data_IF_291444730822
#
_entry.id   IF_291444730822
#
_cell.length_a   1.000
_cell.length_b   1.000
_cell.length_c   1.000
_cell.angle_alpha   90.00
_cell.angle_beta   90.00
_cell.angle_gamma   90.00
#
_symmetry.space_group_name_H-M   'P 1'
#
loop_
_entity.id
_entity.type
_entity.pdbx_description
1 polymer ?
#
# COMPACT_ATOMS: atom_id res chain seq x y z
N UNK A 1 -6.13 -28.31 62.47
CA UNK A 1 -6.27 -28.72 60.86
C UNK A 1 -5.22 -27.96 60.02
N UNK A 2 -3.82 -28.40 60.23
CA UNK A 2 -2.69 -28.20 59.64
C UNK A 2 -2.63 -28.28 58.06
N UNK A 3 -2.55 -27.50 56.77
CA UNK A 3 -2.50 -27.97 55.79
C UNK A 3 -1.07 -27.26 55.34
N UNK A 4 -0.51 -28.27 54.66
CA UNK A 4 0.93 -27.91 54.10
C UNK A 4 0.97 -27.15 52.86
N UNK A 5 1.63 -26.22 52.79
CA UNK A 5 2.08 -25.96 51.22
C UNK A 5 3.73 -26.53 50.86
N UNK A 6 3.42 -27.19 49.40
CA UNK A 6 4.33 -27.18 48.91
C UNK A 6 4.87 -26.75 47.71
N UNK A 7 6.04 -26.05 47.73
CA UNK A 7 6.56 -24.90 46.48
C UNK A 7 7.19 -25.83 45.87
N UNK A 8 7.15 -26.19 44.22
CA UNK A 8 7.89 -26.61 43.47
C UNK A 8 9.19 -25.40 43.20
N UNK A 9 9.88 -25.63 43.10
CA UNK A 9 11.27 -24.76 42.24
C UNK A 9 11.43 -25.78 41.50
N UNK A 10 11.71 -24.75 40.26
CA UNK A 10 11.95 -25.24 39.24
C UNK A 10 13.04 -24.57 38.23
N UNK A 11 14.30 -25.02 38.15
CA UNK A 11 15.78 -25.21 38.00
C UNK A 11 15.59 -25.20 36.17
N UNK A 12 15.83 -23.44 35.78
CA UNK A 12 16.24 -23.56 34.43
C UNK A 12 17.72 -23.66 34.16
N UNK A 13 18.23 -24.90 33.68
CA UNK A 13 19.87 -24.71 32.73
C UNK A 13 19.86 -24.08 31.47
N UNK A 14 20.40 -23.56 31.31
CA UNK A 14 21.10 -22.86 30.02
C UNK A 14 22.18 -22.71 29.29
N UNK A 15 21.83 -23.74 28.29
CA UNK A 15 23.21 -24.21 27.49
C UNK A 15 23.62 -22.89 26.38
N UNK A 16 24.39 -22.27 26.48
CA UNK A 16 24.76 -21.20 25.35
C UNK A 16 25.45 -22.40 24.66
N UNK A 17 25.63 -22.44 23.40
CA UNK A 17 26.54 -23.26 22.29
C UNK A 17 27.53 -21.74 21.65
N UNK A 18 29.10 -21.63 21.34
CA UNK A 18 29.37 -20.50 20.79
C UNK A 18 29.89 -20.90 19.56
N UNK A 19 29.58 -20.89 18.18
CA UNK A 19 29.91 -20.83 16.94
C UNK A 19 30.62 -19.83 16.42
N UNK A 20 32.10 -20.29 16.38
CA UNK A 20 33.00 -19.25 15.96
C UNK A 20 33.04 -19.63 14.56
N UNK A 21 32.50 -18.75 13.78
CA UNK A 21 33.18 -18.86 12.25
C UNK A 21 34.42 -18.80 11.67
N UNK A 22 34.95 -19.50 11.01
CA UNK A 22 36.32 -19.68 10.43
C UNK A 22 35.89 -18.52 8.95
N UNK A 23 36.94 -17.62 8.90
CA UNK A 23 37.11 -17.07 7.41
C UNK A 23 37.91 -17.27 6.65
N UNK A 24 37.79 -17.46 5.74
CA UNK A 24 38.92 -18.01 4.62
C UNK A 24 38.74 -17.29 3.42
N UNK A 25 40.07 -16.28 3.47
CA UNK A 25 40.47 -15.31 2.49
C UNK A 25 40.84 -16.17 0.82
N UNK A 26 40.24 -15.50 -0.23
CA UNK A 26 40.49 -15.77 -1.26
C UNK A 26 41.36 -14.62 -1.83
N UNK A 27 42.30 -15.02 -2.55
CA UNK A 27 43.59 -13.89 -3.32
C UNK A 27 43.02 -13.77 -4.64
N UNK A 28 43.08 -12.26 -4.81
CA UNK A 28 42.97 -11.53 -6.49
C UNK A 28 43.10 -12.18 -7.71
N UNK A 29 42.61 -11.70 -8.53
CA UNK A 29 42.60 -11.55 -10.23
C UNK A 29 43.90 -11.42 -10.56
N UNK A 30 44.57 -12.56 -11.49
CA UNK A 30 45.27 -11.49 -12.62
C UNK A 30 44.77 -12.22 -14.36
N UNK A 31 44.57 -11.70 -14.95
CA UNK A 31 44.45 -12.09 -16.14
C UNK A 31 46.01 -12.21 -16.82
N UNK A 32 45.88 -13.45 -18.21
CA UNK A 32 45.77 -13.30 -19.45
C UNK A 32 45.78 -13.54 -20.49
N UNK A 33 45.30 -13.10 -21.30
CA UNK A 33 44.71 -13.23 -22.91
C UNK A 33 46.24 -13.80 -23.67
N UNK A 34 46.09 -14.43 -24.45
CA UNK A 34 45.38 -14.72 -25.62
C UNK A 34 46.15 -15.65 -26.80
N UNK A 35 44.57 -15.28 -28.06
CA UNK A 35 44.91 -16.28 -29.37
C UNK A 35 44.33 -17.32 -29.73
N UNK A 36 43.67 -17.59 -30.34
CA UNK A 36 42.96 -18.24 -31.94
C UNK A 36 42.81 -19.72 -32.20
N UNK A 37 41.13 -20.01 -32.51
CA UNK A 37 40.37 -21.35 -33.24
C UNK A 37 41.62 -21.59 -34.32
N UNK A 38 40.67 -23.23 -34.32
CA UNK A 38 39.39 -23.50 -34.54
C UNK A 38 39.26 -24.96 -34.69
N UNK A 39 38.04 -25.98 -34.20
CA UNK A 39 37.81 -26.70 -35.30
C UNK A 39 36.76 -27.63 -34.55
N UNK A 40 35.51 -27.51 -35.56
CA UNK A 40 34.04 -28.63 -35.36
C UNK A 40 34.54 -29.80 -34.87
N UNK A 41 33.51 -30.63 -34.18
CA UNK A 41 32.32 -31.48 -34.44
C UNK A 41 31.30 -31.60 -33.73
N UNK A 42 30.14 -32.43 -33.78
CA UNK A 42 29.06 -32.55 -33.25
C UNK A 42 28.93 -33.64 -32.43
N UNK A 43 27.90 -33.46 -31.41
CA UNK A 43 27.42 -34.43 -30.76
C UNK A 43 26.45 -33.78 -30.19
N UNK A 44 24.62 -34.87 -30.02
CA UNK A 44 23.64 -34.09 -29.55
C UNK A 44 23.93 -34.68 -28.18
N UNK A 45 22.87 -34.05 -27.39
CA UNK A 45 22.15 -34.21 -25.99
C UNK A 45 21.47 -33.56 -25.58
N UNK A 46 20.10 -33.80 -24.85
CA UNK A 46 18.96 -33.22 -24.79
C UNK A 46 19.11 -32.92 -22.92
N UNK A 47 17.90 -31.66 -22.84
CA UNK A 47 17.71 -31.21 -21.59
C UNK A 47 17.82 -30.26 -21.05
N UNK A 48 17.66 -29.70 -20.09
CA UNK A 48 16.51 -28.34 -20.69
C UNK A 48 17.36 -26.76 -20.12
N UNK A 49 16.84 -25.81 -21.23
CA UNK A 49 17.38 -24.14 -20.72
C UNK A 49 16.40 -24.04 -20.06
N UNK A 50 17.00 -24.18 -18.41
CA UNK A 50 16.14 -23.02 -17.81
C UNK A 50 17.25 -22.14 -16.69
N UNK A 51 17.56 -20.94 -17.26
CA UNK A 51 18.46 -19.74 -16.66
C UNK A 51 17.37 -18.49 -16.58
N UNK A 52 17.20 -18.03 -15.65
CA UNK A 52 16.68 -17.08 -15.21
C UNK A 52 17.64 -16.30 -14.75
N UNK A 53 18.94 -15.04 -15.30
CA UNK A 53 19.17 -14.10 -15.36
C UNK A 53 18.39 -13.20 -15.23
N UNK A 54 17.54 -13.10 -13.63
CA UNK A 54 17.49 -11.81 -12.95
C UNK A 54 18.67 -10.75 -12.68
N UNK A 55 18.75 -9.94 -13.89
CA UNK A 55 19.28 -8.65 -13.35
C UNK A 55 18.41 -8.03 -12.64
N UNK A 56 18.63 -7.34 -11.68
CA UNK A 56 17.89 -6.12 -10.77
C UNK A 56 18.40 -5.27 -12.31
N UNK A 57 17.38 -4.80 -12.89
CA UNK A 57 17.19 -3.46 -13.13
C UNK A 57 17.49 -2.07 -12.25
N UNK A 58 18.40 -2.18 -11.43
CA UNK A 58 18.67 -0.52 -10.81
C UNK A 58 17.88 0.26 -11.41
N UNK A 59 16.35 0.61 -11.48
CA UNK A 59 16.25 1.77 -11.95
C UNK A 59 16.16 2.91 -10.94
N UNK A 60 17.71 3.05 -10.66
CA UNK A 60 18.17 4.62 -10.28
C UNK A 60 17.46 5.52 -11.34
N UNK A 61 16.15 5.93 -11.13
CA UNK A 61 15.44 6.85 -12.24
C UNK A 61 15.80 8.55 -11.06
N UNK A 62 16.54 9.29 -12.49
CA UNK A 62 16.79 10.36 -11.57
C UNK A 62 15.61 11.49 -11.01
N UNK A 63 16.05 11.56 -9.95
CA UNK A 63 15.07 12.07 -8.58
C UNK A 63 15.35 13.82 -9.65
N UNK A 64 14.11 14.56 -10.05
CA UNK A 64 13.72 15.47 -10.36
C UNK A 64 12.93 15.80 -9.09
N UNK A 65 13.40 16.78 -7.73
CA UNK A 65 13.13 17.17 -6.56
C UNK A 65 11.65 17.85 -6.63
N UNK A 66 11.23 18.35 -8.17
CA UNK A 66 10.11 18.97 -8.34
C UNK A 66 9.10 18.61 -8.78
N UNK A 67 8.89 17.18 -9.01
CA UNK A 67 7.95 16.60 -9.48
C UNK A 67 6.69 15.83 -8.80
N UNK A 68 7.20 15.85 -7.19
CA UNK A 68 6.52 14.66 -6.56
C UNK A 68 6.26 15.46 -4.70
N UNK A 69 5.84 16.94 -5.02
CA UNK A 69 5.02 17.09 -4.09
C UNK A 69 3.76 16.99 -3.45
N UNK A 70 3.65 16.42 -2.58
CA UNK A 70 2.40 16.17 -2.07
C UNK A 70 1.33 16.91 -1.99
N UNK A 71 0.42 17.00 -3.15
CA UNK A 71 -0.49 18.49 -3.32
C UNK A 71 -1.52 18.30 -2.56
N UNK A 72 -2.22 17.20 -2.67
CA UNK A 72 -3.48 16.54 -1.79
C UNK A 72 -3.15 17.53 0.17
N UNK A 73 -1.91 17.07 0.05
CA UNK A 73 -1.86 17.09 1.85
C UNK A 73 -1.59 18.58 2.15
N UNK A 74 -2.09 19.47 0.62
CA UNK A 74 -1.80 21.15 1.27
C UNK A 74 -3.32 21.56 1.09
N UNK A 75 -4.15 20.81 0.74
CA UNK A 75 -5.50 21.33 -0.18
C UNK A 75 -6.32 21.46 1.34
N UNK A 76 -6.72 22.84 1.59
CA UNK A 76 -8.15 23.39 2.68
C UNK A 76 -9.49 23.58 2.37
N UNK A 77 -10.59 23.57 3.13
CA UNK A 77 -10.15 23.39 4.20
C UNK A 77 -10.25 22.01 4.62
N UNK A 78 -9.45 21.74 6.22
CA UNK A 78 -9.23 20.30 6.57
C UNK A 78 -10.51 18.92 6.70
N UNK A 79 -10.25 17.71 5.55
CA UNK A 79 -11.26 17.06 5.86
C UNK A 79 -12.14 16.82 7.30
N UNK A 80 -13.76 17.23 6.74
CA UNK A 80 -14.46 17.22 7.76
C UNK A 80 -14.55 19.05 8.94
N UNK A 81 -13.74 19.76 8.19
CA UNK A 81 -13.56 21.53 8.99
C UNK A 81 -13.85 22.14 8.41
N UNK A 82 -13.69 23.49 9.26
CA UNK A 82 -13.54 24.73 8.72
C UNK A 82 -11.81 25.33 8.94
N UNK A 83 -11.26 24.26 9.02
CA UNK A 83 -9.39 24.61 9.28
C UNK A 83 -8.67 24.66 8.22
N UNK A 84 -8.80 26.31 8.00
CA UNK A 84 -7.38 26.36 6.82
C UNK A 84 -5.86 26.18 7.36
N UNK A 85 -4.91 25.17 6.29
CA UNK A 85 -3.71 24.99 6.76
C UNK A 85 -3.21 26.42 6.28
N UNK A 86 -1.71 26.64 6.91
CA UNK A 86 -1.03 27.72 7.14
C UNK A 86 -0.28 27.51 5.02
N UNK A 87 -0.31 28.03 4.34
CA UNK A 87 0.44 27.97 3.18
C UNK A 87 1.30 27.69 2.88
N UNK A 88 2.32 26.52 2.36
CA UNK A 88 3.21 26.29 2.06
C UNK A 88 4.08 26.59 1.05
N UNK A 89 4.73 27.13 0.56
CA UNK A 89 5.40 27.52 -1.04
C UNK A 89 6.31 25.77 -1.49
N UNK A 90 5.90 25.76 -2.63
CA UNK A 90 6.44 24.65 -2.97
C UNK A 90 8.32 24.55 -2.78
N UNK A 91 9.02 25.62 -2.61
CA UNK A 91 10.29 25.20 -2.31
C UNK A 91 10.45 25.01 -1.02
N UNK A 92 9.75 25.08 -0.23
CA UNK A 92 9.84 25.09 1.41
C UNK A 92 9.29 23.88 1.72
N UNK A 93 8.45 22.80 0.91
CA UNK A 93 8.00 21.99 1.58
C UNK A 93 8.89 20.98 1.99
N UNK A 94 10.08 20.64 1.69
CA UNK A 94 11.21 20.09 2.12
C UNK A 94 11.59 20.13 3.92
N UNK A 95 11.78 19.44 4.79
CA UNK A 95 12.15 19.61 5.99
C UNK A 95 13.45 20.52 6.19
N UNK A 96 14.33 19.67 5.17
CA UNK A 96 15.48 20.00 5.01
C UNK A 96 16.32 21.72 4.31
N UNK A 97 14.81 22.13 4.56
CA UNK A 97 14.82 23.93 3.56
C UNK A 97 14.43 24.55 4.74
N UNK A 98 15.55 25.00 5.56
CA UNK A 98 15.40 26.28 6.64
C UNK A 98 14.02 26.87 6.54
N UNK A 99 13.23 27.07 7.13
CA UNK A 99 12.05 27.91 7.73
C UNK A 99 11.54 28.53 9.05
N UNK A 100 12.55 29.22 9.63
CA UNK A 100 12.30 29.62 11.14
C UNK A 100 10.61 30.27 11.25
N UNK A 101 10.24 30.98 10.15
CA UNK A 101 8.73 31.78 10.35
C UNK A 101 7.74 30.83 10.04
N UNK A 102 8.36 29.31 9.76
CA UNK A 102 6.85 28.20 9.95
C UNK A 102 6.00 28.05 10.71
N UNK A 103 4.78 27.88 11.05
CA UNK A 103 3.83 28.48 12.00
C UNK A 103 2.67 27.92 11.22
N UNK A 104 2.91 26.44 11.07
CA UNK A 104 1.42 25.63 10.83
C UNK A 104 0.84 25.58 11.68
N UNK A 105 -1.00 25.57 11.37
CA UNK A 105 -2.33 26.06 12.34
C UNK A 105 -2.01 24.07 13.07
N UNK A 106 -2.24 24.45 14.31
CA UNK A 106 -2.42 23.19 15.07
C UNK A 106 -4.10 22.54 15.05
N UNK A 107 -4.27 21.21 14.42
CA UNK A 107 -5.75 20.99 14.91
C UNK A 107 -5.32 19.29 14.83
N UNK A 108 -6.30 19.17 15.80
CA UNK A 108 -7.05 17.39 16.01
C UNK A 108 -7.83 17.21 15.97
N UNK A 109 -8.86 16.43 15.30
CA UNK A 109 -10.45 16.49 15.24
C UNK A 109 -10.72 16.28 16.95
N UNK A 110 -11.56 16.78 16.94
CA UNK A 110 -12.43 15.94 18.90
C UNK A 110 -12.44 14.36 18.91
N UNK A 111 -13.00 13.68 17.57
CA UNK A 111 -13.53 12.21 17.62
C UNK A 111 -12.04 11.75 17.78
N UNK A 112 -10.76 12.09 17.50
CA UNK A 112 -9.51 11.84 17.87
C UNK A 112 -9.08 11.96 19.46
N UNK A 113 -9.87 13.23 19.72
CA UNK A 113 -8.89 14.04 21.12
C UNK A 113 -10.46 13.15 22.40
N UNK A 114 -11.34 12.78 21.65
CA UNK A 114 -12.18 11.46 22.40
C UNK A 114 -11.58 10.96 23.40
N UNK A 115 -10.58 10.07 22.59
CA UNK A 115 -9.86 9.14 22.77
C UNK A 115 -10.34 7.62 22.66
N UNK A 116 -10.89 7.18 21.43
CA UNK A 116 -11.62 6.02 20.58
C UNK A 116 -10.14 4.76 20.95
N UNK A 117 -10.83 3.33 20.64
CA UNK A 117 -9.82 2.64 21.08
C UNK A 117 -8.85 2.61 19.61
N UNK A 118 -8.79 3.12 18.50
CA UNK A 118 -7.91 3.35 17.60
C UNK A 118 -7.26 4.42 17.37
N UNK A 119 -7.62 5.23 18.14
CA UNK A 119 -6.92 6.93 18.31
C UNK A 119 -5.51 6.50 19.67
N UNK A 120 -4.47 7.35 19.46
CA UNK A 120 -3.33 7.78 20.25
C UNK A 120 -3.68 8.66 21.20
N UNK A 121 -3.56 8.65 22.81
CA UNK A 121 -3.55 9.87 23.54
C UNK A 121 -2.58 10.52 22.60
N UNK A 122 -2.77 12.09 23.46
CA UNK A 122 -1.89 13.55 22.93
C UNK A 122 -0.55 13.05 23.51
N UNK A 123 0.75 13.55 22.88
CA UNK A 123 1.94 13.24 23.28
C UNK A 123 2.20 13.78 24.80
N UNK A 124 1.62 14.78 25.18
CA UNK A 124 1.88 15.09 26.89
C UNK A 124 1.41 14.00 27.56
N UNK A 125 0.55 13.05 27.24
CA UNK A 125 -0.08 12.27 28.14
C UNK A 125 0.85 12.08 28.94
N UNK A 126 1.05 11.81 30.05
CA UNK A 126 2.04 10.95 30.96
C UNK A 126 2.43 9.63 31.14
N UNK A 127 1.35 8.68 30.78
CA UNK A 127 1.57 7.42 30.29
C UNK A 127 1.74 6.45 28.80
N UNK A 128 2.06 7.86 28.14
CA UNK A 128 1.92 7.53 26.64
C UNK A 128 3.64 7.92 25.75
N UNK A 129 4.12 6.77 25.92
CA UNK A 129 5.56 6.77 25.40
C UNK A 129 5.49 5.78 24.14
N UNK A 130 5.16 6.11 22.91
CA UNK A 130 5.42 5.79 21.97
C UNK A 130 6.61 5.51 21.45
N UNK A 131 6.68 3.72 20.75
CA UNK A 131 7.90 3.41 20.48
C UNK A 131 7.87 3.88 18.90
N UNK A 132 8.37 5.12 17.91
CA UNK A 132 8.13 5.34 17.06
C UNK A 132 9.07 4.43 15.97
N UNK A 133 8.98 4.12 14.43
CA UNK A 133 9.87 3.57 14.04
C UNK A 133 9.51 2.31 14.36
N UNK A 134 9.11 1.63 15.12
CA UNK A 134 9.05 0.21 15.57
C UNK A 134 7.65 -0.57 15.57
N UNK A 135 7.75 -1.65 16.19
CA UNK A 135 6.13 -2.27 16.23
C UNK A 135 6.05 -2.18 17.78
N UNK A 136 4.95 -0.92 17.82
CA UNK A 136 4.40 -0.64 19.36
C UNK A 136 3.16 -1.46 19.71
N UNK A 137 3.78 -2.77 20.54
CA UNK A 137 2.74 -3.53 20.71
C UNK A 137 1.76 -4.09 19.37
N UNK A 138 0.33 -3.83 19.55
CA UNK A 138 -0.53 -4.00 18.48
C UNK A 138 -0.07 -2.92 17.50
N UNK A 139 0.30 -1.97 17.58
CA UNK A 139 0.15 -0.43 16.88
C UNK A 139 1.54 -1.05 16.02
N UNK A 140 1.51 -0.95 14.23
CA UNK A 140 2.41 -0.43 13.81
C UNK A 140 2.70 0.64 13.35
N UNK A 141 4.26 1.37 14.00
CA UNK A 141 4.51 2.64 13.75
C UNK A 141 5.55 2.82 12.85
N UNK A 142 6.35 1.98 12.05
CA UNK A 142 7.35 1.40 10.98
C UNK A 142 6.98 2.10 9.87
N UNK A 143 7.10 3.41 9.28
CA UNK A 143 6.77 3.72 7.84
C UNK A 143 7.10 2.72 6.71
N UNK A 144 6.51 2.73 6.05
CA UNK A 144 6.99 1.53 4.79
C UNK A 144 7.74 2.65 3.71
N UNK A 145 7.56 3.88 4.01
CA UNK A 145 8.59 4.45 3.26
C UNK A 145 10.23 4.57 3.91
N UNK A 146 10.91 4.08 4.97
CA UNK A 146 11.90 4.27 5.45
C UNK A 146 11.80 4.79 6.65
N UNK A 147 12.89 5.18 7.54
CA UNK A 147 13.09 5.62 9.16
C UNK A 147 12.16 7.22 8.59
N UNK A 148 11.26 7.87 9.88
CA UNK A 148 10.73 9.31 9.92
C UNK A 148 11.40 10.12 10.95
N UNK A 149 11.77 10.91 10.86
CA UNK A 149 12.44 11.70 11.41
C UNK A 149 11.10 12.13 12.74
N UNK A 150 11.87 12.35 14.08
CA UNK A 150 10.73 12.71 15.11
C UNK A 150 11.47 13.62 15.89
N UNK A 151 11.08 15.09 16.28
CA UNK A 151 11.12 15.83 16.74
C UNK A 151 10.18 16.59 17.55
N UNK A 152 10.71 17.29 18.84
CA UNK A 152 10.13 17.46 19.66
C UNK A 152 8.57 16.50 20.34
N UNK A 153 9.13 15.26 19.97
CA UNK A 153 8.68 13.86 20.64
C UNK A 153 7.36 13.37 19.59
N UNK A 154 7.18 14.46 18.36
CA UNK A 154 6.30 14.28 17.39
C UNK A 154 7.09 13.46 16.26
N UNK A 155 6.33 13.04 15.27
CA UNK A 155 6.98 12.43 13.98
C UNK A 155 6.68 13.27 13.06
N UNK A 156 7.75 14.17 12.40
CA UNK A 156 7.81 14.04 11.19
C UNK A 156 7.18 13.60 9.62
N UNK A 157 6.34 14.30 8.67
CA UNK A 157 5.76 13.57 8.20
C UNK A 157 7.08 13.65 6.56
N UNK A 158 7.26 12.70 6.16
CA UNK A 158 8.30 11.90 5.23
C UNK A 158 8.43 12.38 4.28
N UNK A 159 7.23 13.04 3.28
CA UNK A 159 7.06 13.81 2.58
C UNK A 159 7.14 15.18 2.52
N UNK A 160 7.12 15.92 3.93
CA UNK A 160 7.58 17.13 3.88
C UNK A 160 6.32 17.78 4.63
N UNK A 161 6.43 19.64 4.82
CA UNK A 161 5.91 20.39 5.80
C UNK A 161 4.04 20.17 4.68
N UNK A 162 3.23 20.42 5.63
CA UNK A 162 1.91 20.44 4.80
C UNK A 162 1.14 21.65 5.49
N UNK A 163 1.64 22.51 6.44
CA UNK A 163 0.92 23.93 6.90
C UNK A 163 0.00 23.75 8.42
N UNK A 164 -0.21 22.38 8.80
CA UNK A 164 -0.75 21.65 9.56
C UNK A 164 -0.03 21.00 10.77
N UNK A 165 -0.15 21.21 11.94
CA UNK A 165 0.58 20.27 12.76
C UNK A 165 -0.77 19.77 13.94
N UNK A 166 -0.83 18.61 14.66
CA UNK A 166 -1.52 17.90 14.89
C UNK A 166 -1.95 16.44 14.27
N UNK A 167 -3.09 16.10 14.32
CA UNK A 167 -3.09 14.69 14.07
C UNK A 167 -4.20 15.11 12.81
N UNK A 168 -5.16 15.55 13.00
CA UNK A 168 -6.46 16.12 11.98
C UNK A 168 -7.23 14.89 12.71
N UNK A 169 -8.08 14.14 11.35
CA UNK A 169 -8.75 12.96 11.53
C UNK A 169 -7.72 11.54 12.02
N UNK A 170 -6.59 11.78 11.77
CA UNK A 170 -5.74 10.60 12.11
C UNK A 170 -5.44 10.13 13.17
N UNK A 171 -5.91 8.82 13.44
CA UNK A 171 -5.79 8.12 15.08
C UNK A 171 -4.34 8.33 15.58
N UNK A 172 -3.27 7.66 14.50
CA UNK A 172 -2.25 8.19 15.25
C UNK A 172 -1.32 8.72 15.32
N UNK A 173 -0.25 9.07 16.03
CA UNK A 173 0.74 9.45 15.27
C UNK A 173 1.60 9.10 14.46
N UNK A 174 2.28 9.66 13.44
CA UNK A 174 3.41 8.99 12.12
C UNK A 174 2.63 8.05 11.30
N UNK A 175 2.46 6.86 10.73
CA UNK A 175 2.30 6.40 9.56
C UNK A 175 0.89 5.78 10.39
N UNK A 176 -0.52 6.48 9.47
CA UNK A 176 -1.71 5.47 9.51
C UNK A 176 -1.74 4.45 8.87
N UNK A 177 -1.79 2.98 8.50
CA UNK A 177 -1.96 2.03 7.76
C UNK A 177 -2.83 1.91 7.01
N UNK A 178 -3.11 1.73 6.03
CA UNK A 178 -4.64 1.03 5.25
C UNK A 178 -4.22 -0.02 4.00
N UNK A 179 -5.13 -0.94 3.65
CA UNK A 179 -4.60 -1.86 2.66
C UNK A 179 -5.35 -1.84 1.65
N UNK A 180 -5.58 -1.65 0.32
CA UNK A 180 -5.86 -1.54 -0.94
C UNK A 180 -6.42 -2.49 -1.44
N UNK A 181 -7.15 -3.55 -1.79
CA UNK A 181 -7.32 -4.52 -2.43
C UNK A 181 -7.58 -4.12 -4.24
N UNK A 182 -7.16 -4.56 -4.60
CA UNK A 182 -7.15 -3.98 -6.11
C UNK A 182 -7.36 -5.09 -6.79
N UNK A 183 -8.94 -5.27 -7.17
CA UNK A 183 -9.28 -6.96 -7.53
C UNK A 183 -10.13 -6.40 -9.05
N UNK A 184 -9.40 -7.14 -9.83
CA UNK A 184 -9.36 -7.24 -11.54
C UNK A 184 -10.13 -8.05 -11.98
N UNK A 185 -10.17 -8.10 -12.92
CA UNK A 185 -10.68 -9.15 -14.41
C UNK A 185 -10.41 -8.47 -15.90
N UNK A 186 -10.29 -9.19 -17.19
CA UNK A 186 -10.54 -8.50 -18.05
C UNK A 186 -12.19 -8.49 -18.20
N UNK A 187 -12.20 -7.13 -19.30
CA UNK A 187 -13.62 -6.67 -20.08
C UNK A 187 -14.15 -7.91 -20.91
N UNK A 188 -15.23 -8.54 -20.49
CA UNK A 188 -15.46 -9.38 -21.71
C UNK A 188 -17.20 -9.58 -22.24
N UNK A 189 -17.32 -9.57 -23.49
CA UNK A 189 -18.03 -9.90 -24.19
C UNK A 189 -19.48 -10.82 -23.99
N UNK A 190 -20.77 -11.14 -24.37
CA UNK A 190 -21.58 -12.31 -24.28
C UNK A 190 -21.20 -13.60 -24.38
N UNK A 191 -20.13 -13.32 -25.26
CA UNK A 191 -19.50 -15.21 -25.87
C UNK A 191 -18.76 -15.48 -24.60
N UNK A 192 -18.46 -14.04 -24.04
CA UNK A 192 -16.70 -14.59 -23.25
C UNK A 192 -15.61 -13.99 -22.98
N UNK A 193 -15.41 -13.41 -24.51
CA UNK A 193 -13.98 -13.25 -24.96
C UNK A 193 -13.64 -11.85 -24.08
N UNK A 194 -12.35 -11.55 -24.00
CA UNK A 194 -11.51 -10.80 -23.79
C UNK A 194 -12.08 -9.31 -25.01
N UNK A 195 -12.53 -8.24 -24.76
CA UNK A 195 -12.70 -7.13 -25.44
C UNK A 195 -11.16 -6.44 -25.34
N UNK A 196 -10.52 -5.83 -26.75
CA UNK A 196 -9.64 -5.18 -27.31
C UNK A 196 -10.07 -3.72 -27.51
N UNK A 197 -9.29 -2.46 -26.89
CA UNK A 197 -9.43 -1.23 -26.99
C UNK A 197 -9.28 -0.95 -28.54
N UNK A 198 -10.41 0.00 -29.41
CA UNK A 198 -9.93 -0.36 -30.80
C UNK A 198 -8.37 0.20 -31.17
N UNK A 199 -8.36 1.58 -30.00
CA UNK A 199 -7.47 2.46 -30.30
C UNK A 199 -5.81 1.42 -30.16
N UNK A 200 -5.95 1.14 -28.68
CA UNK A 200 -3.93 0.50 -28.64
C UNK A 200 -4.12 -1.17 -28.81
N UNK A 201 -5.35 -1.33 -29.13
CA UNK A 201 -5.25 -3.15 -29.59
C UNK A 201 -5.08 -4.06 -28.42
N UNK A 202 -4.81 -3.10 -27.29
CA UNK A 202 -5.10 -3.98 -25.92
C UNK A 202 -6.36 -4.30 -25.15
N UNK A 203 -6.09 -5.41 -24.62
CA UNK A 203 -7.55 -5.77 -23.78
C UNK A 203 -8.02 -5.01 -23.16
N UNK A 204 -9.25 -4.36 -22.57
CA UNK A 204 -9.65 -3.36 -21.24
C UNK A 204 -9.96 -4.38 -20.21
N UNK A 205 -9.23 -3.69 -18.95
CA UNK A 205 -9.17 -3.97 -17.74
C UNK A 205 -10.06 -3.81 -16.93
N UNK A 206 -10.83 -4.10 -16.01
CA UNK A 206 -11.98 -4.01 -15.14
C UNK A 206 -11.08 -3.74 -13.92
N UNK A 207 -11.25 -2.98 -12.48
CA UNK A 207 -11.04 -3.16 -11.45
C UNK A 207 -12.79 -2.93 -10.75
N UNK A 208 -12.62 -3.48 -9.55
CA UNK A 208 -14.02 -2.95 -8.71
C UNK A 208 -13.57 -1.79 -8.00
N UNK A 209 -14.64 -0.70 -7.74
CA UNK A 209 -14.70 0.36 -7.43
C UNK A 209 -15.84 0.84 -6.86
N UNK A 210 -15.40 1.67 -5.63
CA UNK A 210 -16.43 2.10 -4.79
C UNK A 210 -16.51 3.28 -4.61
N UNK A 211 -17.84 3.96 -4.49
CA UNK A 211 -17.77 5.68 -4.83
C UNK A 211 -18.14 6.19 -3.08
N UNK A 212 -16.89 6.79 -2.48
CA UNK A 212 -17.22 7.42 -1.10
C UNK A 212 -18.38 7.47 -0.53
N UNK A 213 -18.84 7.41 0.47
CA UNK A 213 -20.29 8.62 1.03
C UNK A 213 -19.44 10.08 1.88
N UNK A 214 -18.31 10.22 1.90
CA UNK A 214 -17.97 11.46 3.02
C UNK A 214 -17.61 12.14 1.72
N UNK A 215 -16.59 12.03 0.59
CA UNK A 215 -16.36 12.93 -0.55
C UNK A 215 -17.38 12.80 -2.03
N UNK A 216 -17.62 11.31 -2.12
CA UNK A 216 -18.56 11.33 -3.58
C UNK A 216 -17.37 11.00 -4.47
N UNK A 217 -16.33 10.86 -4.26
CA UNK A 217 -15.21 10.49 -5.34
C UNK A 217 -15.15 8.66 -5.22
N UNK A 218 -14.62 8.03 -6.86
CA UNK A 218 -14.69 7.00 -6.90
C UNK A 218 -12.67 6.42 -6.17
N UNK A 219 -12.96 5.60 -5.66
CA UNK A 219 -11.94 4.80 -4.95
C UNK A 219 -11.68 3.29 -4.73
N UNK A 220 -10.46 2.73 -4.64
CA UNK A 220 -10.30 1.22 -4.33
C UNK A 220 -10.85 0.94 -2.94
N UNK A 221 -11.50 0.23 -2.75
CA UNK A 221 -12.25 -0.62 -1.43
C UNK A 221 -11.33 -1.23 -0.48
N UNK A 222 -10.09 0.11 -0.51
CA UNK A 222 -9.68 -0.27 1.02
C UNK A 222 -10.15 0.57 2.34
N UNK A 223 -9.29 0.05 3.10
CA UNK A 223 -9.63 0.61 4.53
C UNK A 223 -8.58 0.48 5.27
N UNK A 224 -8.91 1.10 6.81
CA UNK A 224 -7.79 1.14 7.78
C UNK A 224 -7.35 -0.12 8.26
N UNK A 225 -5.88 -0.36 8.61
CA UNK A 225 -5.67 -2.18 9.30
C UNK A 225 -6.09 -1.94 10.58
N UNK A 226 -6.62 -2.50 11.55
CA UNK A 226 -6.94 -2.64 12.82
C UNK A 226 -5.88 -2.81 13.66
N UNK A 227 -6.07 -2.46 14.65
CA UNK A 227 -5.21 -2.59 15.77
C UNK A 227 -4.31 -4.15 16.19
N UNK A 228 -3.46 -4.96 15.76
CA UNK A 228 -2.99 -6.31 15.28
C UNK A 228 -3.42 -6.98 14.40
N UNK A 229 -4.45 -6.24 14.07
CA UNK A 229 -4.15 -7.10 12.44
C UNK A 229 -3.44 -7.61 11.10
N UNK A 230 -3.34 -8.44 10.66
CA UNK A 230 -2.55 -8.82 9.31
C UNK A 230 -2.85 -7.92 7.92
N UNK A 231 -2.33 -7.12 7.37
CA UNK A 231 -2.35 -6.74 6.34
C UNK A 231 -3.42 -7.31 4.83
N UNK A 232 -3.08 -8.79 4.99
CA UNK A 232 -3.79 -9.83 4.03
C UNK A 232 -5.40 -9.96 4.75
N UNK A 233 -5.42 -9.68 6.14
CA UNK A 233 -6.90 -9.89 6.73
C UNK A 233 -7.74 -8.34 6.02
N UNK A 234 -6.68 -7.84 6.57
CA UNK A 234 -7.23 -5.93 6.34
C UNK A 234 -7.86 -6.17 4.56
N UNK A 235 -7.13 -6.42 4.16
CA UNK A 235 -7.49 -6.56 2.38
C UNK A 235 -8.66 -7.50 1.92
N UNK A 236 -9.03 -8.57 2.45
CA UNK A 236 -9.83 -9.68 2.71
C UNK A 236 -11.16 -8.70 3.13
N UNK A 237 -11.00 -8.27 4.65
CA UNK A 237 -11.85 -7.82 5.37
C UNK A 237 -12.54 -6.70 4.47
N UNK A 238 -12.23 -5.59 3.93
CA UNK A 238 -12.18 -4.03 3.42
C UNK A 238 -13.15 -4.73 1.95
N UNK A 239 -12.32 -5.71 1.14
CA UNK A 239 -12.83 -6.28 0.25
C UNK A 239 -14.47 -6.33 0.19
N UNK A 240 -14.40 -7.21 1.23
CA UNK A 240 -15.66 -7.74 1.68
C UNK A 240 -16.84 -7.07 2.36
N UNK A 241 -16.85 -6.30 3.43
CA UNK A 241 -17.66 -5.19 3.89
C UNK A 241 -17.46 -4.61 2.68
N UNK A 242 -17.08 -3.23 2.34
CA UNK A 242 -17.29 -2.27 1.23
C UNK A 242 -17.73 -2.72 -0.30
N UNK A 243 -17.45 -3.99 -0.67
CA UNK A 243 -17.69 -4.31 -1.92
C UNK A 243 -18.64 -5.42 -2.54
N UNK A 244 -19.18 -5.89 -1.39
CA UNK A 244 -19.82 -6.66 -1.21
C UNK A 244 -21.04 -6.62 0.10
N UNK A 245 -20.83 -5.98 0.95
CA UNK A 245 -21.92 -5.60 2.24
C UNK A 245 -22.10 -7.04 2.88
N UNK A 246 -20.98 -7.78 3.05
CA UNK A 246 -21.06 -9.00 3.78
C UNK A 246 -21.33 -8.56 5.50
N UNK A 247 -21.34 -7.36 5.87
CA UNK A 247 -21.49 -6.99 7.12
C UNK A 247 -23.17 -7.67 7.53
N UNK A 248 -24.16 -6.96 6.71
CA UNK A 248 -25.37 -7.09 6.07
C UNK A 248 -26.22 -8.79 5.81
N UNK A 249 -25.29 -9.35 5.21
CA UNK A 249 -25.56 -10.95 4.55
C UNK A 249 -25.57 -11.87 5.57
N UNK A 250 -26.77 -12.74 5.33
CA UNK A 250 -26.66 -14.05 6.32
C UNK A 250 -25.47 -14.88 6.54
N UNK A 251 -25.51 -16.03 7.60
CA UNK A 251 -24.22 -16.60 8.12
C UNK A 251 -24.19 -17.39 6.35
N UNK A 252 -24.82 -17.94 5.53
CA UNK A 252 -24.80 -19.34 4.71
C UNK A 252 -24.39 -18.17 3.24
N UNK A 253 -25.07 -17.16 3.34
CA UNK A 253 -24.38 -15.89 2.00
C UNK A 253 -22.59 -15.56 2.48
N UNK A 254 -22.69 -15.58 3.87
CA UNK A 254 -21.21 -15.14 4.27
C UNK A 254 -20.38 -16.66 4.13
N UNK A 255 -20.67 -17.95 4.26
CA UNK A 255 -19.86 -18.57 4.31
C UNK A 255 -20.09 -19.19 2.97
N UNK A 256 -21.04 -18.81 1.72
CA UNK A 256 -20.28 -18.89 0.34
C UNK A 256 -19.59 -17.90 -0.05
N UNK A 257 -19.92 -16.81 0.04
CA UNK A 257 -18.65 -15.39 0.00
C UNK A 257 -17.36 -15.52 0.38
N UNK A 258 -17.24 -16.18 1.72
CA UNK A 258 -15.85 -16.78 2.11
C UNK A 258 -14.99 -17.83 1.23
N UNK A 259 -15.81 -18.82 0.69
CA UNK A 259 -15.26 -19.82 -0.28
C UNK A 259 -14.14 -19.06 -1.41
N UNK A 260 -15.26 -18.21 -1.90
CA UNK A 260 -15.03 -17.16 -3.33
C UNK A 260 -13.92 -16.34 -2.71
N UNK A 261 -13.83 -15.86 -1.82
CA UNK A 261 -12.52 -14.70 -1.67
C UNK A 261 -11.90 -15.55 -1.00
N UNK A 262 -11.76 -16.99 -0.28
CA UNK A 262 -10.43 -17.46 0.13
C UNK A 262 -10.05 -18.24 -1.16
N UNK A 263 -10.67 -18.64 -2.18
CA UNK A 263 -9.86 -19.05 -3.84
C UNK A 263 -9.67 -17.37 -4.33
N UNK A 264 -9.76 -16.27 -4.68
CA UNK A 264 -9.37 -15.05 -5.04
C UNK A 264 -7.94 -14.90 -4.29
N UNK A 265 -8.36 -14.62 -3.09
CA UNK A 265 -7.39 -13.80 -2.07
C UNK A 265 -5.84 -15.08 -1.64
N UNK A 266 -6.24 -16.29 -2.16
CA UNK A 266 -4.66 -17.58 -1.82
C UNK A 266 -4.48 -17.59 -3.21
N UNK A 267 -4.91 -16.79 -4.64
CA UNK A 267 -4.25 -16.86 -5.75
C UNK A 267 -3.14 -16.45 -5.39
N UNK A 268 -2.05 -16.31 -6.88
CA UNK A 268 -0.91 -15.18 -7.10
C UNK A 268 -1.39 -13.99 -7.28
N UNK A 269 -1.11 -12.99 -6.21
CA UNK A 269 -0.82 -11.82 -6.34
C UNK A 269 0.44 -10.82 -6.31
N UNK A 270 0.36 -9.79 -6.61
CA UNK A 270 1.40 -9.08 -6.37
C UNK A 270 0.77 -7.33 -5.58
N UNK A 271 2.26 -7.40 -4.53
CA UNK A 271 1.75 -5.40 -4.21
C UNK A 271 2.60 -4.71 -5.40
N UNK A 272 1.02 -3.93 -5.68
CA UNK A 272 1.32 -2.86 -6.36
C UNK A 272 1.95 -1.61 -5.64
N UNK A 273 2.10 -1.23 -4.43
CA UNK A 273 2.39 -0.44 -4.16
C UNK A 273 2.84 -0.11 -2.40
N UNK A 274 3.40 -0.21 -1.59
CA UNK A 274 3.72 0.38 -0.42
C UNK A 274 4.20 1.46 -0.20
N UNK A 275 3.71 2.17 1.02
CA UNK A 275 4.21 3.72 1.84
C UNK A 275 3.42 4.49 1.77
N UNK A 276 3.81 5.90 1.15
CA UNK A 276 3.14 7.50 1.58
C UNK A 276 2.05 7.39 0.67
N UNK A 277 0.92 7.73 1.01
CA UNK A 277 -0.16 8.31 0.21
C UNK A 277 -0.35 9.80 0.47
N UNK A 278 -0.36 10.62 -0.36
CA UNK A 278 -1.07 11.91 -0.79
C UNK A 278 -2.15 11.79 -0.59
N UNK A 279 -2.66 12.31 0.70
CA UNK A 279 -4.19 12.43 1.20
C UNK A 279 -4.68 13.48 1.49
N UNK A 280 -5.58 13.77 1.56
CA UNK A 280 -6.12 15.02 1.84
C UNK A 280 -6.08 15.69 3.64
N UNK A 281 -6.04 13.89 4.86
CA UNK A 281 -6.29 13.57 6.00
C UNK A 281 -4.59 14.56 6.70
N UNK A 282 -3.47 14.11 5.82
CA UNK A 282 -1.71 14.35 5.81
C UNK A 282 -1.63 15.11 6.50
N UNK A 283 -0.75 15.58 8.13
CA UNK A 283 -0.78 16.40 8.59
C UNK A 283 1.09 16.61 8.46
N UNK A 284 1.76 17.66 9.37
CA UNK A 284 3.06 17.29 9.75
C UNK A 284 3.38 16.28 10.93
N UNK A 285 2.75 15.93 11.25
CA UNK A 285 2.65 14.63 12.00
C UNK A 285 2.18 13.30 12.20
N UNK A 286 1.21 13.13 11.09
CA UNK A 286 0.32 12.23 11.06
C UNK A 286 -0.10 11.70 9.20
N UNK A 287 0.29 10.70 8.78
CA UNK A 287 0.22 10.83 7.57
C UNK A 287 -0.51 9.20 7.23
N UNK A 288 -1.52 9.14 6.11
CA UNK A 288 -1.78 7.92 5.41
C UNK A 288 -0.57 7.52 4.72
N UNK A 289 -0.51 5.70 5.12
CA UNK A 289 0.05 4.56 4.52
C UNK A 289 -0.32 3.74 3.46
N UNK A 290 -0.22 3.18 2.29
CA UNK A 290 -0.90 1.77 2.19
C UNK A 290 -0.42 0.66 2.04
N UNK A 291 -0.44 -0.70 1.63
CA UNK A 291 0.16 -1.62 0.82
C UNK A 291 -1.15 -1.99 0.03
N UNK A 292 -0.62 -1.51 -1.28
CA UNK A 292 -1.96 -1.56 -2.27
C UNK A 292 -1.25 -2.94 -3.15
N UNK A 293 -2.43 -3.77 -3.58
CA UNK A 293 -2.52 -5.21 -3.77
C UNK A 293 -2.99 -5.70 -5.12
N UNK A 294 -2.76 -6.29 -5.73
CA UNK A 294 -3.59 -6.66 -7.43
C UNK A 294 -3.88 -8.24 -7.02
N UNK A 295 -5.24 -8.82 -6.92
CA UNK A 295 -5.79 -9.74 -6.88
C UNK A 295 -6.86 -9.75 -8.60
N UNK A 296 -5.63 -10.84 -9.04
CA UNK A 296 -6.19 -10.63 -10.68
C UNK A 296 -7.10 -12.21 -11.20
N UNK A 297 -8.84 -11.94 -11.78
CA UNK A 297 -9.16 -12.71 -12.12
C UNK A 297 -9.24 -13.14 -13.30
N UNK A 298 -8.03 -14.07 -13.85
CA UNK A 298 -7.94 -14.12 -15.15
C UNK A 298 -8.92 -14.33 -15.71
N UNK A 299 -9.72 -16.17 -15.48
CA UNK A 299 -10.92 -16.18 -16.08
C UNK A 299 -11.57 -15.68 -15.84
N UNK A 300 -12.12 -15.15 -15.02
CA UNK A 300 -14.05 -14.40 -14.77
C UNK A 300 -14.47 -15.57 -14.04
N UNK A 301 -14.44 -16.67 -13.68
CA UNK A 301 -14.81 -17.94 -13.43
C UNK A 301 -15.32 -17.50 -11.57
N UNK A 302 -14.52 -16.69 -10.90
CA UNK A 302 -14.41 -16.43 -9.56
C UNK A 302 -15.34 -15.39 -8.93
N UNK A 303 -15.06 -13.89 -9.78
CA UNK A 303 -16.05 -12.52 -9.74
C UNK A 303 -17.25 -12.74 -10.86
N UNK A 304 -17.33 -13.36 -11.03
CA UNK A 304 -18.56 -13.61 -12.70
C UNK A 304 -19.53 -13.96 -11.76
N UNK A 305 -19.67 -14.38 -10.71
CA UNK A 305 -20.80 -15.18 -9.61
C UNK A 305 -20.86 -14.36 -8.94
N UNK A 306 -20.35 -13.35 -8.40
CA UNK A 306 -20.39 -12.58 -7.14
C UNK A 306 -20.94 -11.17 -7.69
N UNK A 307 -22.03 -10.58 -6.87
CA UNK A 307 -22.53 -9.59 -6.86
C UNK A 307 -22.21 -8.72 -5.90
N UNK A 308 -21.41 -7.23 -6.37
CA UNK A 308 -21.00 -6.23 -6.10
C UNK A 308 -22.54 -5.85 -4.87
N UNK A 309 -22.30 -5.56 -3.64
CA UNK A 309 -23.04 -4.68 -3.09
C UNK A 309 -22.37 -3.85 -2.54
N UNK A 310 -22.99 -2.50 -2.28
CA UNK A 310 -22.22 -1.39 -1.82
C UNK A 310 -22.66 -1.33 0.13
N UNK A 311 -21.10 -1.56 0.77
CA UNK A 311 -21.26 -1.23 2.21
C UNK A 311 -21.98 -0.17 2.90
N UNK A 312 -21.67 -0.01 4.06
CA UNK A 312 -22.25 0.92 5.25
C UNK A 312 -20.77 1.94 4.93
N UNK A 313 -19.91 2.56 4.26
CA UNK A 313 -19.20 3.30 4.14
C UNK A 313 -19.22 3.56 2.36
N UNK A 314 -19.58 2.48 1.85
CA UNK A 314 -19.40 2.59 0.23
C UNK A 314 -20.99 3.29 -0.28
N UNK A 315 -21.59 4.13 -0.69
CA UNK A 315 -22.13 4.79 -1.44
C UNK A 315 -23.17 3.84 -2.71
N UNK A 316 -22.06 3.78 -3.76
CA UNK A 316 -22.08 3.13 -4.62
C UNK A 316 -20.88 1.80 -5.16
N UNK A 317 -20.99 0.82 -5.73
CA UNK A 317 -19.96 0.14 -6.35
C UNK A 317 -20.05 -0.42 -7.50
N UNK A 318 -19.32 -0.77 -8.41
CA UNK A 318 -18.84 -1.38 -10.03
C UNK A 318 -17.62 -1.91 -10.09
N UNK A 319 -18.10 -2.29 -11.43
CA UNK A 319 -16.77 -2.65 -12.32
C UNK A 319 -16.36 -1.61 -12.90
N UNK A 320 -15.18 -1.11 -12.84
CA UNK A 320 -14.75 0.17 -13.80
C UNK A 320 -14.08 -0.10 -15.17
N UNK A 321 -14.15 0.34 -16.28
CA UNK A 321 -12.90 -0.08 -17.08
C UNK A 321 -11.66 1.36 -16.75
N UNK A 322 -10.83 0.45 -16.99
CA UNK A 322 -9.78 1.63 -16.72
C UNK A 322 -8.92 1.89 -17.67
N UNK A 323 -8.47 3.28 -17.37
CA UNK A 323 -8.09 4.28 -18.57
C UNK A 323 -7.88 5.33 -18.05
N UNK A 324 -6.80 6.15 -18.59
CA UNK A 324 -6.07 7.19 -18.08
C UNK A 324 -6.95 8.23 -17.72
N UNK A 325 -8.58 8.57 -17.89
CA UNK A 325 -8.92 9.16 -18.05
C UNK A 325 -9.92 9.16 -16.41
N UNK A 326 -9.40 7.95 -15.83
CA UNK A 326 -10.06 7.90 -14.50
C UNK A 326 -9.80 9.07 -13.36
N UNK A 327 -10.64 9.60 -12.68
CA UNK A 327 -10.07 10.27 -11.88
C UNK A 327 -11.21 9.35 -10.63
N UNK A 328 -9.93 9.59 -9.61
CA UNK A 328 -9.85 8.51 -8.35
C UNK A 328 -9.57 9.79 -7.54
N UNK A 329 -9.84 9.04 -6.22
CA UNK A 329 -9.49 9.55 -4.73
C UNK A 329 -7.86 9.16 -4.23
N UNK A 330 -7.58 10.55 -3.46
CA UNK A 330 -5.93 10.58 -3.28
C UNK A 330 -5.15 9.87 -4.61
N UNK A 331 -4.46 9.14 -4.69
CA UNK A 331 -3.11 9.04 -5.44
C UNK A 331 -3.60 7.50 -6.28
N UNK A 332 -5.08 6.66 -6.59
CA UNK A 332 -5.08 5.77 -6.38
C UNK A 332 -5.21 5.52 -8.07
N UNK A 333 -5.45 6.54 -8.99
CA UNK A 333 -5.35 6.45 -10.12
C UNK A 333 -3.46 6.25 -10.65
N UNK A 334 -2.25 6.38 -9.77
CA UNK A 334 -1.20 6.26 -10.19
C UNK A 334 -0.97 4.32 -9.75
N UNK A 335 -1.80 3.55 -9.07
CA UNK A 335 -1.89 2.55 -8.60
C UNK A 335 -2.60 1.67 -9.84
N UNK A 336 -3.89 1.86 -10.38
CA UNK A 336 -4.22 1.38 -11.02
C UNK A 336 -3.59 1.65 -12.82
N UNK A 337 -2.82 2.49 -12.90
CA UNK A 337 -1.87 2.67 -13.97
C UNK A 337 -0.42 1.55 -13.66
N UNK A 338 -0.32 1.32 -12.69
CA UNK A 338 1.08 0.33 -12.67
C UNK A 338 0.26 -1.10 -12.49
N UNK A 339 -0.94 -1.23 -12.40
CA UNK A 339 -1.85 -2.51 -12.61
C UNK A 339 -2.15 -2.96 -13.84
N UNK A 340 -2.26 -2.05 -14.83
CA UNK A 340 -2.51 -1.73 -16.12
C UNK A 340 -1.45 -2.25 -16.81
N UNK A 341 0.03 -1.65 -16.69
CA UNK A 341 1.21 -1.57 -16.91
C UNK A 341 1.61 -3.26 -16.74
N UNK A 342 1.60 -3.58 -15.84
CA UNK A 342 1.64 -5.21 -15.46
C UNK A 342 1.13 -5.91 -15.88
N UNK A 343 -0.06 -6.00 -16.19
CA UNK A 343 -0.86 -6.89 -17.25
C UNK A 343 -1.06 -6.39 -18.55
N UNK A 344 -0.21 -5.61 -19.24
CA UNK A 344 -0.40 -4.95 -20.82
C UNK A 344 -1.68 -4.64 -21.04
N UNK A 345 -2.28 -4.19 -20.33
CA UNK A 345 -3.57 -3.81 -20.35
C UNK A 345 -3.97 -2.31 -21.28
N UNK A 346 -5.03 -1.71 -21.64
CA UNK A 346 -5.31 -0.63 -22.30
C UNK A 346 -4.72 0.66 -21.12
N UNK A 347 -4.66 1.61 -21.51
CA UNK A 347 -4.05 2.75 -20.42
C UNK A 347 -4.99 4.34 -21.19
N UNK A 348 -3.59 4.10 -22.35
CA UNK A 348 -3.91 5.17 -22.85
C UNK A 348 -4.84 5.27 -24.25
N UNK A 349 -5.44 6.39 -24.04
CA UNK A 349 -6.88 6.64 -25.26
C UNK A 349 -6.40 7.44 -26.13
N UNK A 350 -4.64 8.41 -26.52
CA UNK A 350 -5.09 9.42 -27.32
C UNK A 350 -4.05 7.97 -27.95
N UNK A 351 -4.00 7.88 -29.79
CA UNK A 351 -3.55 7.44 -30.62
C UNK A 351 -2.02 8.05 -30.49
N UNK A 352 -1.00 7.17 -30.16
CA UNK A 352 0.32 6.79 -29.83
C UNK A 352 0.71 7.77 -31.96
N UNK A 353 1.01 9.05 -31.75
CA UNK A 353 1.46 9.61 -33.28
C UNK A 353 2.39 8.95 -33.34
N UNK A 354 2.36 8.26 -34.62
CA UNK A 354 2.44 6.85 -35.95
C UNK A 354 3.93 7.70 -36.30
N UNK A 355 4.65 7.20 -36.06
CA UNK A 355 6.07 7.54 -36.50
C UNK A 355 5.50 6.97 -38.23
N UNK A 356 5.58 7.92 -38.99
CA UNK A 356 5.41 8.35 -40.20
C UNK A 356 6.01 6.81 -41.34
N UNK A 357 5.44 5.98 -41.66
CA UNK A 357 5.92 5.49 -42.60
C UNK A 357 6.89 5.96 -43.96
#
# INVERSE_FOLDING_TARGET
MARWCLARTVTVVSLTVTLSAVAVRYPSCRLPHPLLHPFRELAYSSVPVHWFHLYPVSMLNCYNPNENVHNKAHTSPYPGSKVERSKVPTDKVGWLVEWEDYKPVEYTAACVLAGATWADPQISAKNFSPKFNEKDGQVERRSLSGLYEVENGRPRNPSGRTGLVGRGLLGRWGPNHAADPIITRWKRDSSGNKIAHPISGKNILQFVAIKRKDCGEWAIPGGMVDPGEKISATLKREFSEEALNSLQKSRAEKEETEKQMNRLFNQEHFVVYKGYVDDPRNTDNAWMETEAVNYHDEPGETMDNLLLEAGDDAGKVKWVDISEKLKLYANHGDFIKLVAEKWGAHWNEDPVPGCHK
#
